data_IF_073156860344
#
_entry.id   IF_073156860344
#
_cell.length_a   1.000
_cell.length_b   1.000
_cell.length_c   1.000
_cell.angle_alpha   90.00
_cell.angle_beta   90.00
_cell.angle_gamma   90.00
#
_symmetry.space_group_name_H-M   'P 1'
#
loop_
_entity.id
_entity.type
_entity.pdbx_description
1 polymer ?
#
# COMPACT_ATOMS: atom_id res chain seq x y z
N UNK A 1 -16.30 7.88 19.35
CA UNK A 1 -16.42 8.90 18.43
C UNK A 1 -16.96 8.79 17.12
N UNK A 2 -17.61 9.77 16.57
CA UNK A 2 -18.83 9.47 15.58
C UNK A 2 -17.99 9.75 14.01
N UNK A 3 -17.56 9.04 13.40
CA UNK A 3 -16.98 9.26 11.71
C UNK A 3 -17.55 8.66 10.77
N UNK A 4 -17.80 9.59 9.68
CA UNK A 4 -18.29 9.52 8.54
C UNK A 4 -17.11 9.32 7.11
N UNK A 5 -16.91 7.99 6.64
CA UNK A 5 -16.23 7.83 5.45
C UNK A 5 -17.37 8.66 4.21
N UNK A 6 -16.34 9.02 3.41
CA UNK A 6 -17.01 9.83 2.14
C UNK A 6 -16.96 8.59 1.06
N UNK A 7 -17.27 8.03 0.36
CA UNK A 7 -17.12 6.97 -1.12
C UNK A 7 -17.90 6.63 -2.23
N UNK A 8 -17.47 8.17 -2.92
CA UNK A 8 -18.16 7.74 -4.25
C UNK A 8 -18.01 7.12 -5.55
N UNK A 9 -16.79 6.54 -5.07
CA UNK A 9 -16.59 5.23 -6.25
C UNK A 9 -18.34 4.44 -7.04
N UNK A 10 -18.00 4.29 -7.73
CA UNK A 10 -19.13 3.09 -8.10
C UNK A 10 -18.19 1.87 -8.49
N UNK A 11 -17.13 1.55 -8.46
CA UNK A 11 -16.17 0.69 -8.13
C UNK A 11 -15.83 0.04 -7.49
N UNK A 12 -15.33 -1.08 -7.37
CA UNK A 12 -14.58 -1.77 -5.91
C UNK A 12 -13.23 -2.39 -6.20
N UNK A 13 -12.14 -2.32 -5.24
CA UNK A 13 -10.84 -1.92 -5.20
C UNK A 13 -10.50 -2.39 -3.73
N UNK A 14 -9.45 -2.16 -3.90
CA UNK A 14 -8.61 -2.35 -2.82
C UNK A 14 -8.74 -1.21 -1.54
N UNK A 15 -9.18 0.28 -1.99
CA UNK A 15 -9.04 1.10 -1.29
C UNK A 15 -10.31 0.90 -0.54
N UNK A 16 -11.41 0.40 -1.09
CA UNK A 16 -12.92 0.57 -0.71
C UNK A 16 -12.88 -0.47 0.23
N UNK A 17 -12.57 -1.90 -0.12
CA UNK A 17 -12.05 -2.88 0.79
C UNK A 17 -11.87 -2.74 2.23
N UNK A 18 -10.42 -1.95 1.68
CA UNK A 18 -9.98 -1.38 3.41
C UNK A 18 -10.46 -0.14 3.80
N UNK A 19 -11.49 0.67 3.54
CA UNK A 19 -12.47 1.12 3.93
C UNK A 19 -13.43 0.73 4.85
N UNK A 20 -14.03 -0.25 4.28
CA UNK A 20 -14.80 -1.16 5.27
C UNK A 20 -14.16 -2.02 6.21
N UNK A 21 -13.16 -2.68 6.40
CA UNK A 21 -12.45 -2.94 7.12
C UNK A 21 -11.72 -1.95 8.44
N UNK A 22 -11.38 -0.53 7.75
CA UNK A 22 -11.18 0.36 8.87
C UNK A 22 -12.95 0.44 9.87
N UNK A 23 -13.44 0.99 9.20
CA UNK A 23 -15.28 0.89 9.83
C UNK A 23 -15.69 0.39 10.20
N UNK A 24 -15.72 -1.81 10.45
CA UNK A 24 -15.31 -2.59 10.84
C UNK A 24 -14.47 -2.53 12.31
N UNK A 25 -13.79 -2.49 11.87
CA UNK A 25 -12.39 -1.93 13.45
C UNK A 25 -13.02 -1.31 14.65
N UNK A 26 -13.40 -0.06 13.83
CA UNK A 26 -13.56 1.50 14.62
C UNK A 26 -15.27 0.67 15.31
N UNK A 27 -16.33 0.57 14.86
CA UNK A 27 -17.36 0.11 15.53
C UNK A 27 -17.42 -1.42 16.05
N UNK A 28 -16.15 -2.13 16.03
CA UNK A 28 -15.86 -3.08 17.01
C UNK A 28 -15.22 -2.78 18.20
N UNK A 29 -14.14 -1.77 18.51
CA UNK A 29 -13.62 -0.77 18.98
C UNK A 29 -14.57 0.44 19.98
N UNK A 30 -15.65 0.15 19.82
CA UNK A 30 -16.76 0.93 20.49
C UNK A 30 -17.03 2.41 20.42
N UNK A 31 -16.37 2.66 18.86
CA UNK A 31 -16.99 3.90 18.04
C UNK A 31 -18.11 3.57 17.08
N UNK A 32 -17.90 4.07 16.47
CA UNK A 32 -19.48 4.72 15.88
C UNK A 32 -19.08 5.21 13.95
N UNK A 33 -18.83 4.14 13.03
CA UNK A 33 -18.38 4.56 11.91
C UNK A 33 -19.08 4.15 11.27
N UNK A 34 -19.31 4.91 9.40
CA UNK A 34 -20.26 4.63 9.06
C UNK A 34 -19.91 4.69 7.51
N UNK A 35 -19.84 4.36 6.51
CA UNK A 35 -20.13 4.63 4.99
C UNK A 35 -20.84 5.00 4.34
N UNK A 36 -20.71 6.21 3.52
CA UNK A 36 -21.81 7.16 2.66
C UNK A 36 -21.40 6.44 1.92
N UNK A 37 -22.06 6.02 0.47
CA UNK A 37 -21.83 5.35 -0.57
C UNK A 37 -23.06 5.41 -1.47
N UNK A 38 -22.87 5.48 -3.31
CA UNK A 38 -23.71 5.34 -3.95
C UNK A 38 -24.94 4.88 -3.99
N UNK A 39 -26.08 4.17 -3.84
CA UNK A 39 -27.12 3.26 -4.14
C UNK A 39 -26.64 2.69 -5.43
N UNK A 40 -26.59 0.79 -5.59
CA UNK A 40 -26.52 0.36 -6.78
C UNK A 40 -25.11 0.55 -7.43
N UNK A 41 -24.11 0.53 -6.27
CA UNK A 41 -22.73 0.47 -6.78
C UNK A 41 -22.20 -0.91 -6.12
N UNK A 42 -20.87 -0.86 -6.73
CA UNK A 42 -20.41 -2.69 -5.95
C UNK A 42 -19.79 -2.25 -4.77
N UNK A 43 -19.69 -0.69 -4.43
CA UNK A 43 -19.35 -0.57 -3.23
C UNK A 43 -20.32 -1.26 -2.24
N UNK A 44 -21.35 -0.22 -2.56
CA UNK A 44 -22.75 -0.47 -1.66
C UNK A 44 -23.07 -2.39 -1.56
N UNK A 45 -22.95 -3.41 -2.79
CA UNK A 45 -23.17 -4.36 -2.73
C UNK A 45 -21.81 -4.97 -1.53
N UNK A 46 -21.01 -4.57 -1.84
CA UNK A 46 -19.53 -5.49 -1.15
C UNK A 46 -19.30 -5.15 0.44
N UNK A 47 -19.68 -3.94 1.11
CA UNK A 47 -19.55 -3.70 1.80
C UNK A 47 -20.45 -4.02 2.61
N UNK A 48 -22.15 -4.05 1.91
CA UNK A 48 -22.79 -4.73 2.87
C UNK A 48 -22.70 -6.39 2.94
N UNK A 49 -22.06 -7.00 2.15
CA UNK A 49 -21.74 -8.47 2.26
C UNK A 49 -20.42 -8.65 4.02
N UNK A 50 -19.69 -7.34 3.66
CA UNK A 50 -18.59 -7.50 4.31
C UNK A 50 -19.39 -7.08 6.28
N UNK A 51 -20.75 -6.68 6.32
CA UNK A 51 -21.51 -6.40 7.52
C UNK A 51 -21.13 -4.67 7.64
N UNK A 52 -20.38 -4.06 6.75
CA UNK A 52 -20.14 -2.68 7.18
C UNK A 52 -21.77 -1.69 6.85
N UNK A 53 -21.64 -0.78 8.35
CA UNK A 53 -22.06 -0.46 8.60
C UNK A 53 -22.34 1.24 7.84
N UNK A 54 -24.05 1.03 6.12
CA UNK A 54 -23.63 2.16 5.62
C UNK A 54 -25.35 3.10 5.20
N UNK A 55 -25.04 4.04 5.08
CA UNK A 55 -25.83 5.22 4.42
C UNK A 55 -25.44 5.95 2.92
N UNK A 56 -26.31 5.25 2.62
CA UNK A 56 -27.13 5.16 0.61
C UNK A 56 -27.57 6.47 0.84
N UNK A 57 -25.99 7.67 -0.30
CA UNK A 57 -27.10 8.47 -0.58
C UNK A 57 -26.51 8.56 -2.24
N UNK A 58 -27.22 9.33 -3.00
CA UNK A 58 -26.62 9.44 -4.58
C UNK A 58 -25.56 10.46 -4.17
N UNK A 59 -23.93 10.14 -4.74
CA UNK A 59 -22.62 10.88 -4.78
C UNK A 59 -22.55 11.51 -6.64
N UNK A 60 -23.07 12.14 -6.80
CA UNK A 60 -23.40 12.60 -8.40
C UNK A 60 -21.95 13.22 -8.61
N UNK A 61 -22.01 14.35 -8.14
CA UNK A 61 -21.39 15.63 -8.87
C UNK A 61 -20.10 15.79 -7.98
N UNK A 62 -19.16 16.49 -8.56
CA UNK A 62 -17.80 16.85 -7.81
C UNK A 62 -18.25 18.49 -6.72
N UNK A 63 -18.96 19.11 -7.04
CA UNK A 63 -19.69 19.84 -6.37
C UNK A 63 -21.09 19.80 -6.81
N UNK A 64 -21.74 19.78 -5.82
CA UNK A 64 -23.13 19.43 -5.52
C UNK A 64 -23.63 19.70 -4.20
N UNK A 65 -23.94 20.75 -4.27
CA UNK A 65 -24.92 21.88 -2.72
C UNK A 65 -25.94 20.95 -2.10
N UNK A 66 -26.77 20.15 -2.75
CA UNK A 66 -27.92 19.20 -2.61
C UNK A 66 -27.20 17.83 -1.51
N UNK A 67 -26.40 17.64 -2.34
CA UNK A 67 -26.15 16.50 -1.58
C UNK A 67 -24.81 16.96 -0.07
N UNK A 68 -24.46 18.11 -0.56
CA UNK A 68 -23.53 18.29 1.20
C UNK A 68 -24.39 18.65 1.61
N UNK A 69 -25.90 19.79 1.37
CA UNK A 69 -26.70 20.24 2.60
C UNK A 69 -27.19 18.18 3.45
N UNK A 70 -27.44 17.33 2.59
CA UNK A 70 -27.84 16.18 2.78
C UNK A 70 -27.01 15.30 4.09
N UNK A 71 -25.49 15.26 3.57
CA UNK A 71 -24.39 14.79 4.43
C UNK A 71 -24.46 15.81 5.43
N UNK A 72 -24.49 16.98 5.41
CA UNK A 72 -24.47 18.03 6.53
C UNK A 72 -25.08 17.69 7.77
N UNK A 73 -26.80 17.78 7.26
CA UNK A 73 -27.58 17.06 7.97
C UNK A 73 -27.82 15.70 9.00
N UNK A 74 -26.93 14.64 8.01
CA UNK A 74 -26.27 13.42 8.20
C UNK A 74 -25.51 13.77 9.57
N UNK A 75 -24.86 14.35 9.33
CA UNK A 75 -23.52 14.57 10.41
C UNK A 75 -24.30 15.61 11.69
N UNK A 76 -24.67 16.22 11.44
CA UNK A 76 -25.53 17.09 12.69
C UNK A 76 -26.23 15.71 13.71
N UNK A 77 -27.18 15.24 12.88
CA UNK A 77 -28.03 14.35 13.63
C UNK A 77 -27.07 13.53 14.52
N UNK A 78 -26.07 12.79 13.77
CA UNK A 78 -25.54 11.74 14.37
C UNK A 78 -24.13 12.29 14.92
N UNK A 79 -24.07 13.52 15.09
CA UNK A 79 -23.15 14.49 15.99
C UNK A 79 -21.69 13.24 15.77
N UNK A 80 -21.61 13.54 14.24
CA UNK A 80 -20.40 13.51 12.99
C UNK A 80 -19.09 14.27 14.11
N UNK A 81 -18.00 13.75 14.58
CA UNK A 81 -16.46 14.17 15.05
C UNK A 81 -15.71 14.68 14.02
N UNK A 82 -15.90 13.64 12.85
CA UNK A 82 -14.57 13.68 11.95
C UNK A 82 -15.20 12.93 10.47
N UNK A 83 -14.93 13.89 9.63
CA UNK A 83 -15.12 13.37 8.07
C UNK A 83 -13.59 12.79 7.70
N UNK A 84 -14.06 11.72 7.10
CA UNK A 84 -12.58 10.87 5.92
C UNK A 84 -13.38 11.21 4.37
N UNK A 85 -12.05 11.52 3.71
CA UNK A 85 -12.45 11.44 2.43
C UNK A 85 -11.23 11.02 1.78
N UNK A 86 -11.39 9.57 0.83
CA UNK A 86 -9.69 9.53 -0.15
C UNK A 86 -9.75 9.93 -1.56
N UNK A 87 -11.09 10.11 -2.29
CA UNK A 87 -11.00 10.73 -3.38
C UNK A 87 -11.16 12.05 -3.24
N UNK A 88 -10.45 12.92 -4.26
CA UNK A 88 -10.67 14.13 -4.98
C UNK A 88 -12.06 14.57 -4.90
N UNK A 89 -13.00 14.03 -5.17
CA UNK A 89 -14.33 13.92 -5.31
C UNK A 89 -14.91 14.25 -4.06
N UNK A 90 -14.75 13.22 -3.43
CA UNK A 90 -15.50 13.11 -2.08
C UNK A 90 -14.82 14.37 -1.30
N UNK A 91 -13.51 14.93 -1.23
CA UNK A 91 -12.54 15.86 -0.50
C UNK A 91 -13.86 17.23 -0.98
N UNK A 92 -13.87 17.52 -2.31
CA UNK A 92 -14.72 18.90 -2.82
C UNK A 92 -16.36 18.88 -2.00
N UNK A 93 -16.77 17.20 -2.62
CA UNK A 93 -18.10 17.68 -1.59
C UNK A 93 -18.32 17.48 -0.06
N UNK A 94 -17.40 17.72 0.37
CA UNK A 94 -17.00 17.70 2.01
C UNK A 94 -16.24 18.89 2.45
N UNK A 95 -15.86 19.99 1.28
CA UNK A 95 -15.52 20.92 1.93
C UNK A 95 -16.73 21.77 2.18
N UNK A 96 -17.90 21.96 2.05
CA UNK A 96 -18.62 23.26 2.66
C UNK A 96 -19.07 22.58 3.99
N UNK A 97 -18.86 21.37 4.33
CA UNK A 97 -19.06 20.79 5.50
C UNK A 97 -17.93 21.54 6.58
N UNK A 98 -16.93 21.35 5.75
CA UNK A 98 -15.24 21.62 6.45
C UNK A 98 -15.42 23.03 7.08
N UNK A 99 -15.85 24.03 6.11
CA UNK A 99 -16.19 25.44 6.50
C UNK A 99 -17.77 25.52 7.56
N UNK A 100 -18.33 24.43 7.71
CA UNK A 100 -19.17 24.19 9.03
C UNK A 100 -18.61 24.05 10.06
N UNK A 101 -17.93 23.70 10.26
CA UNK A 101 -16.80 23.49 11.75
C UNK A 101 -16.64 22.15 11.97
N UNK A 102 -16.86 21.03 10.77
CA UNK A 102 -17.06 19.57 10.96
C UNK A 102 -15.48 19.41 10.37
N UNK A 103 -14.64 18.82 11.42
CA UNK A 103 -13.17 18.25 10.91
C UNK A 103 -12.98 17.51 10.19
N UNK A 104 -12.11 17.46 9.22
CA UNK A 104 -11.72 17.30 7.73
C UNK A 104 -10.83 16.45 7.52
N UNK A 105 -10.78 14.92 7.56
CA UNK A 105 -9.30 14.20 7.35
C UNK A 105 -9.12 13.46 5.84
N UNK A 106 -8.30 14.01 5.34
CA UNK A 106 -7.75 13.20 4.15
C UNK A 106 -6.72 12.71 3.54
N UNK A 107 -6.89 11.21 2.90
CA UNK A 107 -6.23 10.18 2.94
C UNK A 107 -5.33 11.05 1.73
N UNK A 108 -3.99 10.14 1.43
CA UNK A 108 -3.21 10.57 0.20
C UNK A 108 -2.11 9.44 0.11
N UNK A 109 -2.62 8.57 -0.63
CA UNK A 109 -1.87 7.32 -1.00
C UNK A 109 -1.03 6.76 -2.30
N UNK A 110 -1.03 8.18 -2.99
CA UNK A 110 -0.41 7.88 -4.57
C UNK A 110 0.72 8.84 -4.59
N UNK A 111 1.67 8.98 -4.94
CA UNK A 111 2.87 9.87 -5.50
C UNK A 111 2.48 11.00 -6.68
N UNK A 112 1.87 10.05 -7.49
CA UNK A 112 1.34 11.75 -8.82
C UNK A 112 1.52 12.96 -8.39
N UNK A 113 1.71 13.77 -9.04
CA UNK A 113 2.11 15.25 -8.78
C UNK A 113 0.80 15.82 -8.85
N UNK A 114 -0.07 16.99 -8.15
CA UNK A 114 -1.08 17.44 -7.95
C UNK A 114 -0.77 18.37 -9.02
N UNK A 115 -1.52 17.99 -9.98
CA UNK A 115 -1.29 18.74 -11.28
C UNK A 115 -1.78 19.93 -11.32
N UNK A 116 -2.97 20.16 -10.45
CA UNK A 116 -4.06 21.40 -10.32
C UNK A 116 -3.73 22.17 -9.30
N UNK A 117 -3.84 23.94 -9.26
CA UNK A 117 -3.72 24.41 -8.58
C UNK A 117 -4.60 24.72 -7.10
N UNK A 118 -5.93 24.43 -7.94
CA UNK A 118 -7.13 24.14 -7.13
C UNK A 118 -7.23 23.31 -6.25
N UNK A 119 -6.83 21.82 -6.49
CA UNK A 119 -6.64 20.75 -5.70
C UNK A 119 -5.38 21.32 -4.72
N UNK A 120 -4.14 21.51 -5.19
CA UNK A 120 -3.08 21.86 -3.90
C UNK A 120 -4.10 22.94 -3.42
N UNK A 121 -4.54 23.65 -3.51
CA UNK A 121 -5.21 24.70 -2.87
C UNK A 121 -6.39 24.17 -1.31
N UNK A 122 -6.98 23.07 -2.12
CA UNK A 122 -7.91 22.32 -1.32
C UNK A 122 -7.65 21.37 0.09
N UNK A 123 -6.47 21.10 -0.78
CA UNK A 123 -5.32 20.19 0.00
C UNK A 123 -4.29 21.23 1.60
N UNK A 124 -4.04 22.07 0.86
CA UNK A 124 -3.81 23.17 2.01
C UNK A 124 -4.90 23.67 3.13
N UNK A 125 -5.96 24.14 2.57
CA UNK A 125 -7.17 25.13 3.22
C UNK A 125 -8.27 24.53 3.74
N UNK A 126 -8.74 23.37 2.91
CA UNK A 126 -9.65 22.64 2.95
C UNK A 126 -9.93 21.16 3.58
N UNK A 127 -8.96 20.82 4.65
CA UNK A 127 -9.25 20.04 5.36
C UNK A 127 -8.34 20.23 6.65
N UNK A 128 -8.53 19.24 7.66
CA UNK A 128 -8.27 19.62 9.56
C UNK A 128 -6.41 18.77 9.05
N UNK A 129 -6.76 17.36 8.73
CA UNK A 129 -5.20 16.60 8.51
C UNK A 129 -4.89 15.78 6.89
N UNK A 130 -4.08 15.41 7.15
CA UNK A 130 -3.70 14.65 5.69
C UNK A 130 -3.25 13.56 6.00
N UNK A 131 -3.83 12.19 6.32
CA UNK A 131 -2.97 11.18 6.21
C UNK A 131 -2.43 10.57 4.62
N UNK A 132 -0.78 10.47 5.03
CA UNK A 132 -0.40 10.15 3.59
C UNK A 132 0.26 8.93 4.24
N UNK A 133 0.10 8.04 3.12
CA UNK A 133 0.61 6.14 3.28
C UNK A 133 1.82 6.46 3.25
N UNK A 134 2.62 7.71 3.05
CA UNK A 134 4.33 7.39 3.02
C UNK A 134 5.28 8.59 3.45
N UNK A 135 6.18 8.65 4.01
CA UNK A 135 6.70 9.60 3.82
C UNK A 135 7.44 10.75 2.62
N UNK A 136 7.58 10.24 1.83
CA UNK A 136 7.82 10.49 0.43
C UNK A 136 6.49 11.17 -0.08
N UNK A 137 5.32 11.19 0.45
CA UNK A 137 4.02 11.30 0.10
C UNK A 137 4.17 13.10 1.28
N UNK A 138 4.60 12.84 2.04
CA UNK A 138 4.63 14.23 2.87
C UNK A 138 5.48 14.87 2.54
N UNK A 139 7.03 14.59 2.11
CA UNK A 139 7.84 14.98 1.75
C UNK A 139 7.54 16.10 0.24
N UNK A 140 6.68 15.08 -0.68
CA UNK A 140 6.37 15.81 -1.49
C UNK A 140 5.41 17.02 -1.80
N UNK A 141 4.20 16.90 -0.15
CA UNK A 141 3.01 17.65 -0.31
C UNK A 141 3.91 18.79 0.36
N UNK A 142 5.05 19.25 1.57
CA UNK A 142 5.42 19.91 2.08
C UNK A 142 6.42 21.12 0.52
N UNK A 143 7.67 20.05 0.14
CA UNK A 143 8.12 21.08 -0.77
C UNK A 143 7.23 21.17 -2.24
N UNK A 144 6.39 20.81 -2.42
CA UNK A 144 5.74 21.05 -3.98
C UNK A 144 4.61 22.25 -3.70
N UNK A 145 3.77 22.02 -2.69
CA UNK A 145 2.70 22.53 -2.33
C UNK A 145 2.78 23.64 -0.98
N UNK A 146 4.06 23.61 -0.66
CA UNK A 146 4.05 24.31 1.02
C UNK A 146 2.78 24.26 1.99
N UNK A 147 2.83 22.30 2.03
CA UNK A 147 1.61 22.43 3.14
C UNK A 147 2.16 22.07 4.15
N UNK A 148 2.11 22.55 5.12
CA UNK A 148 2.14 22.45 6.82
C UNK A 148 2.26 20.97 7.08
N UNK A 149 3.55 20.75 7.68
CA UNK A 149 4.16 19.29 7.98
C UNK A 149 3.25 18.93 9.34
N UNK A 150 3.18 20.16 10.20
CA UNK A 150 2.09 19.37 11.24
C UNK A 150 0.46 19.23 10.62
N UNK A 151 0.10 19.27 9.47
CA UNK A 151 -1.05 18.80 9.17
C UNK A 151 -1.18 17.32 8.54
N UNK A 152 0.36 17.04 8.20
CA UNK A 152 0.45 15.64 7.38
C UNK A 152 1.07 14.33 8.70
N UNK A 153 0.18 13.89 8.70
CA UNK A 153 0.72 12.39 9.46
C UNK A 153 0.73 11.35 8.43
N UNK A 154 2.28 10.73 8.59
CA UNK A 154 2.43 9.12 7.88
C UNK A 154 1.92 7.95 8.36
N UNK A 155 0.91 7.30 8.18
CA UNK A 155 0.30 6.32 8.31
C UNK A 155 0.43 5.19 7.35
N UNK A 156 1.55 4.29 7.56
CA UNK A 156 1.92 3.16 6.32
C UNK A 156 0.47 2.20 6.40
N UNK A 157 0.56 1.29 4.77
CA UNK A 157 -0.75 0.37 5.23
C UNK A 157 -0.16 -0.46 5.60
N UNK A 158 -1.25 -1.41 6.26
CA UNK A 158 -0.89 -2.40 7.29
C UNK A 158 -0.91 -3.61 6.01
N UNK A 159 -0.10 -5.10 6.74
CA UNK A 159 -0.71 -6.27 6.05
C UNK A 159 -1.10 -6.81 7.37
N UNK A 160 -2.53 -8.24 6.48
CA UNK A 160 -2.56 -9.66 7.18
C UNK A 160 -1.29 -10.44 7.11
N UNK A 161 -1.42 -10.17 9.10
CA UNK A 161 -0.04 -11.17 9.60
C UNK A 161 -0.67 -12.28 9.88
N UNK A 162 -1.98 -12.47 9.84
CA UNK A 162 -2.26 -14.14 9.76
C UNK A 162 -2.16 -14.61 9.02
N UNK A 163 -2.71 -14.32 7.00
CA UNK A 163 -2.58 -14.47 6.06
C UNK A 163 -1.11 -14.77 5.17
N UNK A 164 -0.48 -13.75 6.11
CA UNK A 164 1.30 -14.14 5.31
C UNK A 164 2.06 -14.98 6.69
N UNK A 165 1.19 -15.29 7.85
CA UNK A 165 2.23 -16.08 8.78
C UNK A 165 3.25 -17.05 8.41
N UNK A 166 4.24 -17.46 8.77
CA UNK A 166 4.92 -18.70 8.54
C UNK A 166 4.64 -19.89 9.68
N UNK A 167 5.24 -20.96 9.91
CA UNK A 167 5.45 -22.06 8.67
C UNK A 167 4.40 -21.85 7.90
N UNK A 168 4.91 -21.98 6.24
CA UNK A 168 4.04 -22.47 5.43
C UNK A 168 4.59 -23.80 4.30
N UNK A 169 3.65 -24.07 3.84
CA UNK A 169 4.51 -25.12 2.52
C UNK A 169 4.52 -24.66 2.10
N UNK A 170 6.49 -24.83 1.62
CA UNK A 170 7.08 -24.26 1.03
C UNK A 170 6.85 -24.93 -0.97
N UNK A 171 6.84 -25.86 -0.84
CA UNK A 171 6.53 -27.38 -1.93
C UNK A 171 5.46 -27.06 -2.74
N UNK A 172 4.62 -26.77 -2.63
CA UNK A 172 3.66 -26.84 -3.45
C UNK A 172 3.67 -25.32 -4.63
N UNK A 173 3.72 -24.32 -4.62
CA UNK A 173 4.51 -23.55 -5.82
C UNK A 173 5.16 -24.00 -6.46
N UNK A 174 6.31 -24.38 -5.82
CA UNK A 174 7.87 -25.40 -6.12
C UNK A 174 7.11 -26.26 -7.28
N UNK A 175 6.15 -27.05 -6.82
CA UNK A 175 5.69 -28.35 -7.64
C UNK A 175 5.04 -27.89 -8.94
N UNK A 176 4.17 -27.21 -8.65
CA UNK A 176 3.24 -25.95 -9.61
C UNK A 176 4.51 -25.75 -10.88
N UNK A 177 5.46 -25.06 -10.42
CA UNK A 177 6.47 -24.68 -11.23
C UNK A 177 7.55 -25.11 -11.81
N UNK A 178 7.75 -26.72 -11.44
CA UNK A 178 8.47 -27.93 -11.59
C UNK A 178 9.84 -27.67 -11.12
N UNK A 179 10.16 -26.77 -9.96
CA UNK A 179 11.41 -26.58 -8.77
C UNK A 179 11.57 -27.23 -7.71
N UNK A 180 12.36 -27.80 -7.57
CA UNK A 180 13.12 -28.73 -6.91
C UNK A 180 13.18 -28.08 -5.66
N UNK A 181 13.22 -29.21 -4.16
CA UNK A 181 12.96 -28.22 -2.80
C UNK A 181 14.27 -27.36 -2.73
N UNK A 182 15.19 -27.82 -2.99
CA UNK A 182 16.75 -27.51 -2.86
C UNK A 182 17.36 -26.56 -3.64
N UNK A 183 16.25 -26.04 -4.85
CA UNK A 183 16.67 -24.86 -6.02
C UNK A 183 16.75 -23.98 -5.63
N UNK A 184 17.94 -22.77 -5.14
CA UNK A 184 17.70 -21.58 -4.91
C UNK A 184 16.58 -20.93 -5.53
N UNK A 185 15.50 -20.19 -5.12
CA UNK A 185 14.48 -19.77 -5.63
C UNK A 185 13.99 -18.09 -5.25
N UNK A 186 14.22 -17.33 -6.50
CA UNK A 186 14.48 -16.12 -6.20
C UNK A 186 13.13 -15.26 -6.48
N UNK A 187 12.10 -14.62 -5.79
CA UNK A 187 10.83 -14.61 -6.08
C UNK A 187 10.56 -12.93 -6.21
N UNK A 188 10.27 -12.72 -7.51
CA UNK A 188 10.33 -10.67 -7.85
C UNK A 188 8.20 -10.47 -8.20
N UNK A 189 7.90 -10.40 -6.96
CA UNK A 189 6.13 -10.00 -6.77
C UNK A 189 6.03 -8.86 -6.79
N UNK A 190 4.93 -8.35 -8.29
CA UNK A 190 4.47 -7.02 -8.32
C UNK A 190 3.94 -7.12 -9.60
N UNK A 191 3.07 -5.62 -10.08
CA UNK A 191 2.84 -5.15 -11.43
C UNK A 191 3.91 -5.32 -12.42
N UNK A 192 3.73 -6.01 -13.37
CA UNK A 192 4.70 -5.69 -14.49
C UNK A 192 4.74 -4.39 -15.17
N UNK A 193 5.83 -3.94 -14.78
CA UNK A 193 5.67 -2.43 -15.55
C UNK A 193 7.08 -1.86 -15.64
N UNK A 194 7.24 -1.14 -16.64
CA UNK A 194 8.58 -0.52 -16.83
C UNK A 194 9.55 0.59 -15.09
N UNK A 195 8.79 0.71 -13.96
CA UNK A 195 9.00 1.51 -12.72
C UNK A 195 9.61 0.66 -12.05
N UNK A 196 8.80 -0.91 -11.71
CA UNK A 196 9.17 -1.67 -11.34
C UNK A 196 10.56 -2.73 -11.45
N UNK A 197 11.01 -2.30 -12.60
CA UNK A 197 12.61 -2.85 -12.51
C UNK A 197 12.78 -4.16 -13.10
N UNK A 198 12.15 -5.02 -13.39
CA UNK A 198 11.84 -6.29 -14.17
C UNK A 198 13.02 -6.79 -15.10
N UNK A 199 13.48 -6.01 -15.96
CA UNK A 199 14.24 -5.98 -16.68
C UNK A 199 15.63 -5.85 -15.91
N UNK A 200 15.72 -5.10 -14.94
CA UNK A 200 17.01 -4.83 -14.17
C UNK A 200 17.29 -6.17 -14.11
N UNK A 201 16.15 -7.08 -13.41
CA UNK A 201 16.29 -8.20 -12.73
C UNK A 201 16.75 -9.13 -13.70
N UNK A 202 15.70 -9.55 -14.88
CA UNK A 202 16.22 -10.19 -15.71
C UNK A 202 18.59 -10.27 -16.37
N UNK A 203 18.49 -9.15 -16.06
CA UNK A 203 20.27 -8.49 -16.63
C UNK A 203 20.49 -9.09 -15.25
N UNK A 204 20.39 -8.82 -14.21
CA UNK A 204 21.15 -9.18 -12.84
C UNK A 204 20.74 -10.84 -12.50
N UNK A 205 19.72 -11.32 -13.08
CA UNK A 205 19.57 -13.06 -13.24
C UNK A 205 21.03 -13.77 -13.93
N UNK A 206 20.96 -13.42 -15.32
CA UNK A 206 21.97 -13.24 -16.33
C UNK A 206 23.09 -13.66 -15.26
N UNK A 207 23.74 -12.48 -14.54
CA UNK A 207 25.13 -12.60 -13.76
C UNK A 207 25.60 -13.24 -12.73
N UNK A 208 24.00 -13.52 -11.74
CA UNK A 208 23.58 -14.99 -11.12
C UNK A 208 23.56 -15.81 -11.65
N UNK A 209 23.15 -15.71 -12.78
CA UNK A 209 23.58 -17.66 -13.41
C UNK A 209 24.82 -18.36 -13.61
N UNK A 210 25.44 -17.03 -14.30
CA UNK A 210 27.02 -17.22 -14.20
C UNK A 210 27.73 -17.89 -13.01
N UNK A 211 27.46 -17.33 -12.09
CA UNK A 211 28.08 -18.13 -10.88
C UNK A 211 27.18 -19.31 -10.08
N UNK A 212 26.02 -19.18 -10.34
CA UNK A 212 24.75 -20.18 -9.86
C UNK A 212 24.08 -20.81 -10.25
N UNK A 213 24.43 -21.53 -11.65
CA UNK A 213 23.52 -22.09 -12.66
C UNK A 213 22.49 -22.98 -12.32
N UNK A 214 22.49 -23.26 -10.96
CA UNK A 214 20.95 -23.90 -10.22
C UNK A 214 20.12 -23.04 -9.99
N UNK A 215 20.61 -22.05 -9.91
CA UNK A 215 19.35 -20.47 -9.36
C UNK A 215 17.90 -20.53 -10.09
N UNK A 216 17.18 -20.37 -9.49
CA UNK A 216 15.84 -20.04 -10.19
C UNK A 216 15.15 -18.55 -9.90
N UNK A 217 14.36 -18.10 -10.82
CA UNK A 217 13.68 -17.14 -10.60
C UNK A 217 12.46 -16.92 -10.86
N UNK A 218 10.90 -16.42 -10.44
CA UNK A 218 9.73 -16.43 -10.61
C UNK A 218 9.16 -14.92 -10.69
N UNK A 219 8.98 -14.80 -11.68
CA UNK A 219 8.21 -13.14 -11.88
C UNK A 219 6.70 -13.57 -11.99
N UNK A 220 6.19 -13.07 -10.62
CA UNK A 220 4.77 -13.16 -10.16
C UNK A 220 4.03 -12.07 -10.03
N UNK A 221 2.87 -11.84 -11.48
CA UNK A 221 2.04 -10.61 -11.45
C UNK A 221 2.13 -10.83 -12.84
N UNK A 222 1.22 -9.44 -13.26
CA UNK A 222 0.66 -9.27 -14.84
C UNK A 222 1.14 -7.59 -15.11
N UNK A 223 0.93 -7.41 -16.69
CA UNK A 223 0.83 -6.37 -16.84
C UNK A 223 -0.16 -5.73 -16.68
N UNK A 224 -0.51 -4.57 -16.62
CA UNK A 224 -1.74 -3.56 -16.71
C UNK A 224 -1.67 -3.19 -18.59
N UNK A 225 -3.23 -3.80 -18.73
CA UNK A 225 -3.86 -3.52 -20.20
C UNK A 225 -3.50 -1.97 -20.54
N UNK A 226 -3.36 -1.36 -19.92
CA UNK A 226 -3.86 0.50 -19.87
C UNK A 226 -2.55 0.56 -20.63
N UNK A 227 -1.26 0.25 -20.44
CA UNK A 227 -0.41 0.81 -21.47
C UNK A 227 0.60 0.13 -22.36
N UNK A 228 -0.06 1.19 -23.70
CA UNK A 228 0.36 0.36 -24.91
C UNK A 228 1.19 0.20 -25.03
N UNK A 229 2.67 0.78 -24.32
CA UNK A 229 4.49 0.21 -24.67
C UNK A 229 4.39 -0.30 -23.25
N UNK A 230 3.48 -1.40 -23.09
CA UNK A 230 4.19 -2.37 -21.59
C UNK A 230 5.63 -2.79 -22.25
N UNK A 231 6.09 -2.78 -21.06
CA UNK A 231 8.17 -3.91 -21.06
C UNK A 231 7.55 -5.42 -21.50
N UNK A 232 8.36 -5.72 -22.52
CA UNK A 232 8.19 -6.91 -22.90
C UNK A 232 9.06 -7.67 -22.03
N UNK A 233 8.98 -8.17 -20.64
CA UNK A 233 9.88 -8.88 -19.97
C UNK A 233 10.08 -10.42 -20.40
N UNK A 234 9.25 -10.87 -21.38
CA UNK A 234 9.34 -11.87 -21.69
C UNK A 234 10.34 -11.90 -23.13
N UNK A 235 9.88 -11.18 -24.09
CA UNK A 235 11.31 -10.90 -24.70
C UNK A 235 12.40 -10.54 -24.32
N UNK A 236 12.87 -10.20 -22.90
CA UNK A 236 13.67 -9.68 -22.32
C UNK A 236 14.08 -11.08 -22.24
N UNK A 237 13.71 -11.98 -21.40
CA UNK A 237 14.20 -13.68 -20.71
C UNK A 237 14.41 -13.98 -22.14
N UNK A 238 14.00 -14.11 -23.13
CA UNK A 238 13.82 -15.07 -24.65
C UNK A 238 15.40 -14.41 -25.12
N UNK A 239 15.60 -13.32 -25.26
CA UNK A 239 16.97 -12.35 -25.85
C UNK A 239 18.20 -12.73 -24.75
N UNK A 240 18.07 -12.71 -23.76
CA UNK A 240 18.89 -13.19 -22.62
C UNK A 240 19.36 -14.94 -22.57
N UNK A 241 18.19 -15.72 -23.26
CA UNK A 241 18.68 -17.21 -23.69
C UNK A 241 18.22 -17.65 -22.16
N UNK A 242 17.39 -17.16 -21.42
CA UNK A 242 17.28 -17.51 -19.97
C UNK A 242 15.62 -18.11 -19.86
N UNK A 243 14.67 -18.69 -20.58
CA UNK A 243 13.55 -19.46 -20.65
C UNK A 243 13.36 -20.44 -19.85
N UNK A 244 14.46 -20.92 -19.46
CA UNK A 244 14.09 -21.92 -18.80
C UNK A 244 15.02 -21.53 -17.21
N UNK A 245 15.59 -20.47 -16.96
CA UNK A 245 15.31 -20.04 -15.66
C UNK A 245 14.71 -19.27 -15.16
N UNK A 246 14.36 -18.16 -15.85
CA UNK A 246 13.27 -17.55 -15.57
C UNK A 246 11.45 -17.52 -15.52
N UNK A 247 10.73 -18.16 -14.25
CA UNK A 247 9.42 -18.51 -14.66
C UNK A 247 8.90 -17.27 -14.35
N UNK A 248 7.64 -16.68 -15.66
CA UNK A 248 6.51 -15.91 -15.65
C UNK A 248 5.08 -16.55 -15.01
N UNK A 249 5.05 -16.27 -13.54
CA UNK A 249 4.17 -17.45 -13.09
C UNK A 249 2.74 -16.77 -13.30
N UNK A 250 2.45 -15.49 -13.57
CA UNK A 250 1.10 -15.04 -14.23
C UNK A 250 0.76 -14.08 -12.59
N UNK A 251 -0.45 -13.62 -12.56
CA UNK A 251 -1.09 -13.14 -11.70
C UNK A 251 -1.45 -14.07 -10.33
N UNK A 252 -1.27 -13.92 -9.45
CA UNK A 252 -1.94 -15.28 -8.36
C UNK A 252 -2.54 -14.33 -7.20
N UNK A 253 -3.06 -15.07 -6.56
CA UNK A 253 -4.16 -14.66 -5.58
C UNK A 253 -3.61 -15.58 -3.84
N UNK A 254 -2.31 -16.68 -4.07
CA UNK A 254 -2.72 -17.18 -3.04
C UNK A 254 -0.68 -16.64 -2.93
N UNK A 255 -0.52 -15.52 -3.13
CA UNK A 255 0.69 -14.90 -2.61
C UNK A 255 1.59 -15.08 -1.57
N UNK A 256 0.80 -16.02 -0.25
CA UNK A 256 1.59 -16.20 1.05
C UNK A 256 1.85 -17.49 0.62
N UNK A 257 1.64 -18.70 -0.20
CA UNK A 257 2.00 -19.80 -1.07
C UNK A 257 3.46 -19.31 -1.83
N UNK A 258 3.14 -18.48 -3.03
CA UNK A 258 4.36 -18.06 -3.56
C UNK A 258 5.79 -17.16 -2.61
N UNK A 259 5.22 -16.66 -1.48
CA UNK A 259 6.28 -16.67 -0.48
C UNK A 259 6.73 -17.50 -0.01
N UNK A 260 6.41 -17.94 0.57
CA UNK A 260 6.72 -19.12 1.27
C UNK A 260 7.66 -20.73 0.36
N UNK A 261 7.86 -20.56 -0.83
CA UNK A 261 8.51 -21.14 -1.96
C UNK A 261 9.41 -20.43 -1.99
N UNK A 262 9.75 -19.26 -1.89
CA UNK A 262 11.00 -18.38 -2.36
C UNK A 262 12.05 -18.27 -1.30
N UNK A 263 13.37 -18.43 -1.54
CA UNK A 263 14.14 -18.14 -0.41
C UNK A 263 14.71 -16.80 -0.31
N UNK A 264 14.38 -15.94 -1.31
CA UNK A 264 14.25 -14.49 -0.89
C UNK A 264 13.42 -13.51 -1.68
N UNK A 265 13.03 -12.48 -1.83
CA UNK A 265 12.78 -11.60 -2.25
C UNK A 265 13.19 -10.75 -2.79
N UNK A 266 13.21 -10.29 -4.32
CA UNK A 266 13.57 -9.11 -4.65
C UNK A 266 12.44 -8.03 -5.15
N UNK A 267 12.46 -6.80 -5.04
CA UNK A 267 11.87 -5.45 -5.11
C UNK A 267 13.15 -4.92 -5.81
N UNK A 268 13.19 -4.61 -7.48
CA UNK A 268 14.14 -4.05 -8.42
C UNK A 268 13.28 -2.33 -8.37
N UNK A 269 12.73 -2.28 -8.17
CA UNK A 269 12.09 -0.88 -8.63
C UNK A 269 13.27 0.71 -8.98
N UNK A 270 12.72 1.04 -9.47
CA UNK A 270 13.23 2.08 -10.85
C UNK A 270 13.21 3.55 -9.96
N UNK A 271 11.30 4.23 -9.34
CA UNK A 271 11.34 5.09 -9.19
C UNK A 271 10.49 4.75 -7.52
N UNK A 272 9.64 5.79 -7.16
CA UNK A 272 8.78 6.05 -6.27
C UNK A 272 8.37 4.22 -5.72
N UNK A 273 8.15 4.10 -4.96
CA UNK A 273 7.41 3.01 -3.77
C UNK A 273 7.12 3.99 -2.52
N UNK A 274 5.76 4.00 -2.30
CA UNK A 274 5.10 4.95 -1.87
C UNK A 274 4.70 4.03 -0.57
N UNK A 275 4.37 2.98 -0.40
CA UNK A 275 3.68 2.23 0.35
C UNK A 275 3.94 0.69 -0.36
N UNK A 276 5.24 -0.11 -0.05
CA UNK A 276 5.85 -1.01 -0.33
C UNK A 276 4.97 -2.58 -0.08
N UNK A 277 3.90 -2.78 -0.26
CA UNK A 277 3.32 -4.02 0.35
C UNK A 277 4.33 -4.83 0.02
N UNK A 278 4.68 -5.41 -0.95
CA UNK A 278 5.53 -6.57 -1.25
C UNK A 278 6.58 -6.59 -0.19
N UNK A 279 7.21 -5.53 0.05
CA UNK A 279 8.20 -5.41 1.37
C UNK A 279 7.46 -5.92 2.48
N UNK A 280 6.20 -5.60 2.84
CA UNK A 280 5.86 -5.79 3.61
C UNK A 280 5.10 -7.60 3.76
N UNK A 281 4.49 -7.96 3.41
CA UNK A 281 4.29 -8.85 2.60
C UNK A 281 5.57 -9.88 2.79
N UNK A 282 6.56 -9.99 2.44
CA UNK A 282 8.02 -10.98 2.55
C UNK A 282 8.17 -10.63 4.15
N UNK A 283 8.62 -9.57 4.53
CA UNK A 283 8.85 -9.63 5.98
C UNK A 283 7.51 -10.37 6.84
N UNK A 284 5.90 -10.06 6.56
CA UNK A 284 5.40 -10.91 7.36
C UNK A 284 5.42 -12.72 7.06
N UNK A 285 5.86 -12.85 5.69
CA UNK A 285 6.23 -14.28 5.16
C UNK A 285 7.47 -14.24 6.13
N UNK A 286 8.70 -14.10 6.86
CA UNK A 286 9.59 -13.93 7.07
C UNK A 286 10.59 -14.67 5.92
N UNK A 287 10.42 -13.75 5.12
CA UNK A 287 11.90 -14.17 4.33
C UNK A 287 12.83 -12.46 3.85
N UNK A 288 14.06 -13.41 3.21
CA UNK A 288 14.72 -12.25 3.37
C UNK A 288 14.45 -11.16 1.94
N UNK A 289 14.70 -10.07 1.96
CA UNK A 289 14.46 -9.08 0.63
C UNK A 289 15.72 -8.16 0.92
N UNK A 290 15.68 -8.35 -0.67
CA UNK A 290 16.64 -7.19 -1.50
C UNK A 290 15.62 -6.06 -2.17
N UNK A 291 16.36 -5.26 -1.97
CA UNK A 291 14.95 -3.55 -2.30
C UNK A 291 16.21 -2.92 -2.93
N UNK A 292 16.12 -1.66 -3.62
CA UNK A 292 16.05 -0.75 -4.34
C UNK A 292 16.07 0.20 -3.46
N UNK A 293 16.51 1.42 -3.07
CA UNK A 293 16.82 2.52 -2.76
C UNK A 293 15.76 3.54 -3.10
N UNK A 294 14.67 2.98 -3.13
CA UNK A 294 13.36 4.30 -4.16
C UNK A 294 11.98 4.04 -2.91
N UNK A 295 11.86 5.44 -2.96
CA UNK A 295 10.48 6.07 -2.05
C UNK A 295 10.63 6.08 -0.40
N UNK A 296 10.06 5.01 -0.08
CA UNK A 296 9.56 4.83 1.38
C UNK A 296 10.66 3.33 1.90
N UNK A 297 11.64 2.93 0.96
CA UNK A 297 11.80 1.27 1.14
C UNK A 297 13.16 1.60 1.99
N UNK A 298 13.69 3.08 2.09
CA UNK A 298 15.08 2.69 3.34
C UNK A 298 14.56 3.31 4.42
N UNK A 299 13.12 3.51 4.73
CA UNK A 299 12.96 3.73 6.04
C UNK A 299 12.58 2.66 6.57
N UNK A 300 11.71 1.42 5.93
CA UNK A 300 11.34 0.36 6.22
C UNK A 300 12.19 -0.88 6.31
N UNK A 301 13.33 -0.53 5.37
CA UNK A 301 14.24 -1.90 5.08
C UNK A 301 15.70 -1.27 5.63
N UNK A 302 16.56 -1.28 6.74
CA UNK A 302 17.87 -1.51 7.18
C UNK A 302 18.80 -1.84 6.62
N UNK A 303 19.69 -1.51 5.48
CA UNK A 303 20.89 -2.54 4.96
C UNK A 303 21.51 -3.48 5.81
N UNK A 304 21.82 -4.51 6.04
CA UNK A 304 22.41 -5.96 6.70
C UNK A 304 21.68 -6.00 7.69
N UNK A 305 20.36 -5.09 8.37
CA UNK A 305 20.18 -5.26 9.41
C UNK A 305 18.68 -6.31 9.40
N UNK A 306 17.86 -5.89 8.51
CA UNK A 306 16.58 -6.74 7.93
C UNK A 306 16.39 -6.95 6.58
N UNK A 307 17.55 -6.38 5.96
CA UNK A 307 17.57 -7.11 4.31
C UNK A 307 18.48 -6.42 3.85
N UNK A 308 18.79 -6.31 2.27
CA UNK A 308 19.77 -5.51 1.61
C UNK A 308 19.09 -4.59 0.88
N UNK A 309 19.92 -3.38 0.55
CA UNK A 309 19.41 -2.34 -0.16
C UNK A 309 20.76 -2.49 -1.08
N UNK A 310 20.25 -1.84 -2.36
CA UNK A 310 21.18 -1.91 -3.62
C UNK A 310 20.35 -0.38 -4.04
N UNK A 311 21.50 0.64 -5.36
CA UNK A 311 20.83 1.30 -6.26
C UNK A 311 20.09 1.10 -6.95
N UNK A 312 19.16 1.89 -6.87
CA UNK A 312 18.04 1.60 -8.43
C UNK A 312 18.83 1.32 -9.76
N UNK A 313 18.09 0.07 -10.65
CA UNK A 313 18.92 0.58 -12.26
C UNK A 313 20.09 -0.13 -11.84
N UNK A 314 20.90 -0.78 -11.07
CA UNK A 314 22.33 -1.59 -10.76
C UNK A 314 21.91 -3.05 -10.64
N UNK A 315 22.01 -3.43 -12.03
CA UNK A 315 22.17 -5.09 -12.47
C UNK A 315 22.93 -5.64 -11.35
N UNK A 316 24.43 -5.12 -11.81
CA UNK A 316 25.62 -5.50 -10.73
C UNK A 316 25.69 -5.73 -9.12
N UNK A 317 24.66 -4.55 -8.36
CA UNK A 317 24.88 -4.56 -7.34
C UNK A 317 23.65 -5.52 -6.61
N UNK A 318 22.55 -5.78 -7.58
CA UNK A 318 21.49 -6.69 -7.44
C UNK A 318 21.85 -8.16 -7.97
N UNK A 319 22.81 -8.15 -8.62
CA UNK A 319 23.21 -9.99 -8.75
C UNK A 319 24.08 -10.36 -7.74
N UNK A 320 25.01 -8.93 -6.65
CA UNK A 320 25.77 -9.19 -5.97
C UNK A 320 25.12 -9.90 -4.97
N UNK A 321 23.77 -8.92 -4.26
CA UNK A 321 23.68 -8.98 -3.17
C UNK A 321 22.33 -10.62 -3.27
N UNK A 322 21.92 -10.83 -4.45
CA UNK A 322 21.70 -12.08 -4.58
C UNK A 322 22.24 -13.08 -4.11
N UNK A 323 23.74 -13.51 -4.75
CA UNK A 323 24.70 -14.17 -4.65
C UNK A 323 25.42 -13.90 -3.14
N UNK A 324 25.38 -12.98 -2.62
CA UNK A 324 25.32 -13.02 -0.87
C UNK A 324 24.56 -14.02 0.08
N UNK A 325 23.44 -13.33 -0.60
CA UNK A 325 22.35 -14.38 0.36
C UNK A 325 22.05 -15.67 0.02
N UNK A 326 22.59 -16.46 -1.17
CA UNK A 326 22.72 -17.62 -1.46
C UNK A 326 24.29 -18.12 -0.58
N UNK A 327 24.94 -17.85 -0.93
CA UNK A 327 26.27 -17.50 -0.23
C UNK A 327 26.39 -17.93 1.41
N UNK A 328 25.63 -16.88 1.95
CA UNK A 328 25.45 -16.55 3.35
C UNK A 328 23.92 -16.73 4.10
N UNK A 329 23.64 -17.78 3.59
CA UNK A 329 22.70 -18.63 4.95
C UNK A 329 22.09 -18.24 6.29
N UNK A 330 23.56 -17.23 6.69
CA UNK A 330 23.21 -17.09 8.37
C UNK A 330 22.85 -15.36 8.25
N UNK A 331 23.46 -14.72 7.12
CA UNK A 331 23.22 -13.01 6.85
C UNK A 331 21.31 -13.46 6.94
N UNK A 332 21.24 -14.24 5.13
CA UNK A 332 19.89 -14.01 5.10
C UNK A 332 18.60 -14.55 6.06
N UNK A 333 19.57 -15.71 7.27
CA UNK A 333 18.42 -16.21 8.05
C UNK A 333 17.96 -14.74 9.48
N UNK A 334 19.37 -14.16 9.30
CA UNK A 334 19.12 -12.94 10.13
C UNK A 334 18.57 -11.85 9.84
N UNK A 335 18.33 -11.39 8.64
CA UNK A 335 17.76 -10.29 7.80
C UNK A 335 16.37 -10.73 7.71
N UNK A 336 15.85 -12.23 7.09
CA UNK A 336 14.29 -12.61 7.45
C UNK A 336 13.96 -12.71 8.84
N UNK A 337 14.37 -12.90 10.04
CA UNK A 337 13.79 -12.94 11.48
C UNK A 337 13.68 -11.72 11.82
N UNK A 338 14.80 -10.70 11.33
CA UNK A 338 14.85 -9.00 12.06
C UNK A 338 13.28 -8.77 10.80
N UNK A 339 12.91 -8.86 9.69
CA UNK A 339 12.50 -8.39 8.83
C UNK A 339 10.93 -9.17 9.34
N UNK A 340 10.68 -10.20 9.63
CA UNK A 340 9.63 -10.58 10.41
C UNK A 340 9.23 -10.05 11.85
N UNK A 341 10.35 -10.00 12.37
CA UNK A 341 10.03 -9.07 13.96
C UNK A 341 9.95 -7.73 13.54
N UNK A 342 9.99 -6.83 12.71
CA UNK A 342 9.46 -5.47 12.27
C UNK A 342 8.29 -5.65 11.72
N UNK A 343 7.60 -6.49 10.66
CA UNK A 343 6.61 -6.80 10.39
C UNK A 343 5.44 -6.93 11.18
N UNK A 344 5.83 -8.19 12.38
CA UNK A 344 5.16 -7.94 13.94
C UNK A 344 4.67 -6.75 14.47
N UNK A 345 5.42 -6.27 14.95
CA UNK A 345 5.52 -4.88 15.31
C UNK A 345 5.03 -3.83 15.34
N UNK A 346 5.19 -3.51 13.72
CA UNK A 346 4.72 -2.36 13.04
C UNK A 346 3.52 -2.11 12.04
N UNK A 347 3.24 -3.81 10.86
CA UNK A 347 2.88 -3.59 10.46
C UNK A 347 1.32 -4.51 10.28
N UNK A 348 0.78 -5.11 11.60
CA UNK A 348 -0.62 -5.01 12.38
C UNK A 348 -1.37 -4.10 11.67
N UNK A 349 -3.04 -4.89 11.12
CA UNK A 349 -4.14 -3.73 10.70
C UNK A 349 -4.27 -3.42 11.85
N UNK A 350 -4.23 -3.79 13.68
CA UNK A 350 -4.52 -3.07 14.76
C UNK A 350 -3.77 -1.75 14.94
N UNK A 351 -2.53 -2.22 14.96
CA UNK A 351 -1.18 -1.34 14.83
C UNK A 351 -1.64 0.27 14.15
N UNK A 352 -1.94 -0.64 12.88
CA UNK A 352 -1.96 0.87 11.95
C UNK A 352 -3.66 1.86 12.32
N UNK A 353 -4.56 0.76 13.10
CA UNK A 353 -5.95 1.50 13.09
C UNK A 353 -5.71 2.25 14.50
N UNK A 354 -4.59 1.70 15.10
CA UNK A 354 -4.89 2.30 16.84
C UNK A 354 -4.18 3.88 16.82
N UNK A 355 -3.23 3.47 15.78
CA UNK A 355 -1.91 4.93 15.11
C UNK A 355 -2.78 5.69 14.25
N UNK A 356 -4.06 5.76 13.58
CA UNK A 356 -5.08 6.29 12.57
C UNK A 356 -6.09 6.90 14.26
N UNK A 357 -6.46 6.24 14.83
CA UNK A 357 -7.21 6.65 15.97
C UNK A 357 -6.82 7.37 16.73
N UNK A 358 -5.62 7.25 17.40
CA UNK A 358 -4.60 8.61 17.99
C UNK A 358 -4.81 9.64 17.46
N UNK A 359 -4.27 10.27 16.02
CA UNK A 359 -4.32 11.16 15.29
C UNK A 359 -5.47 11.79 15.11
N UNK A 360 -6.48 10.61 14.84
CA UNK A 360 -8.51 11.61 14.78
C UNK A 360 -8.57 12.54 15.80
N UNK A 361 -8.28 10.87 17.42
CA UNK A 361 -8.94 11.78 18.66
C UNK A 361 -7.55 13.04 18.82
N UNK A 362 -6.43 12.92 18.27
CA UNK A 362 -5.65 14.58 19.03
C UNK A 362 -6.33 15.74 17.93
N UNK A 363 -6.98 15.18 16.40
CA UNK A 363 -6.88 16.65 15.67
C UNK A 363 -8.67 16.65 16.10
N UNK A 364 -9.57 15.70 16.64
CA UNK A 364 -11.19 16.82 17.01
C UNK A 364 -10.85 17.29 18.55
N UNK A 365 -9.72 16.83 19.19
CA UNK A 365 -9.54 17.64 20.76
C UNK A 365 -9.26 19.14 20.02
N UNK A 366 -8.01 19.13 19.48
CA UNK A 366 -7.67 20.32 19.07
C UNK A 366 -8.59 21.36 18.21
N UNK A 367 -9.34 20.78 17.72
CA UNK A 367 -10.65 21.35 17.21
C UNK A 367 -11.57 21.77 17.85
N UNK A 368 -11.86 21.26 18.79
CA UNK A 368 -12.95 21.47 20.44
C UNK A 368 -12.39 22.71 21.24
N UNK A 369 -11.04 22.87 21.15
CA UNK A 369 -10.57 23.77 21.62
C UNK A 369 -10.65 25.16 21.13
N UNK A 370 -10.58 25.17 19.98
CA UNK A 370 -10.14 26.22 19.28
C UNK A 370 -11.62 27.10 19.00
N UNK A 371 -12.56 26.29 18.73
CA UNK A 371 -14.27 26.74 19.05
C UNK A 371 -15.42 26.48 20.57
N UNK A 372 -14.78 27.36 20.76
CA UNK A 372 -15.95 27.36 22.58
C UNK A 372 -17.05 27.56 22.13
N UNK A 373 -18.09 28.01 21.25
CA UNK A 373 -19.12 28.63 21.36
C UNK A 373 -19.88 27.45 20.34
N UNK A 374 -19.81 26.23 20.34
CA UNK A 374 -20.08 25.52 19.64
C UNK A 374 -20.60 24.24 20.20
N UNK A 375 -20.98 24.08 21.52
CA UNK A 375 -21.50 23.30 22.11
C UNK A 375 -23.30 23.79 22.00
#
# INVERSE_FOLDING_TARGET
>A
MNILYVESSRSWGGQEYRTCLEINWLNAHGHQAWLVCNPDSQVHSRASELGTRLVTMPLGRRVDLFCSWRLWRFCRRNRIDLLKTYSSKDHWLCLPLYFCGIPLSRARCITDPISSKSRAFVFKHGCSQIVADASVIKRQLVREHGIDPAKIEVIGSAVDLEKFKPPRDPTKFRREIGIDDNTPLIGNVGMIRPDKGQLVLVEAARLVLEKRPDARFAIVGQGTGILKRGINVRNAIDQAGLADKIIMAGYRWDTPDVYAACDMVVIASLRTEASPIVLREAFASGRPVIATKVGDIPEILRDRQNGLLVEPGDSQALAAAIIEFICDPKLAAHCAANGLRHATEHFSFDNMMETKLRADVALTLANAGSNPESR
#
